data_IF_975856486487
#
_entry.id   IF_975856486487
#
_cell.length_a   1.000
_cell.length_b   1.000
_cell.length_c   1.000
_cell.angle_alpha   90.00
_cell.angle_beta   90.00
_cell.angle_gamma   90.00
#
_symmetry.space_group_name_H-M   'P 1'
#
loop_
_entity.id
_entity.type
_entity.pdbx_description
1 polymer ?
#
# COMPACT_ATOMS: atom_id res chain seq x y z
N UNK A 1 14.38 15.67 1.54
CA UNK A 1 13.20 15.44 2.06
C UNK A 1 12.84 15.57 3.48
N UNK A 2 13.75 15.15 4.67
CA UNK A 2 13.79 15.23 5.59
C UNK A 2 13.55 17.00 6.48
N UNK A 3 14.72 17.77 5.59
CA UNK A 3 14.17 19.54 5.54
C UNK A 3 13.18 19.67 5.18
N UNK A 4 12.29 19.17 4.12
CA UNK A 4 11.36 19.70 3.25
C UNK A 4 9.91 19.32 4.12
N UNK A 5 9.62 18.24 5.26
CA UNK A 5 9.36 17.40 5.87
C UNK A 5 9.18 18.68 7.42
N UNK A 6 10.53 19.01 7.87
CA UNK A 6 10.46 20.34 8.79
C UNK A 6 9.94 21.38 8.31
N UNK A 7 9.69 22.14 7.22
CA UNK A 7 9.41 23.28 6.15
C UNK A 7 7.79 23.31 6.26
N UNK A 8 7.36 22.11 5.96
CA UNK A 8 5.78 21.88 5.83
C UNK A 8 4.85 21.68 7.35
N UNK A 9 5.98 21.05 8.61
CA UNK A 9 5.14 20.93 10.15
C UNK A 9 5.06 22.34 10.31
N UNK A 10 6.57 23.38 9.86
CA UNK A 10 6.22 24.86 10.08
C UNK A 10 5.12 25.42 9.35
N UNK A 11 4.80 25.24 8.28
CA UNK A 11 3.81 26.00 7.14
C UNK A 11 2.52 25.31 7.94
N UNK A 12 2.42 24.42 8.19
CA UNK A 12 1.13 24.05 8.77
C UNK A 12 0.99 24.76 10.36
N UNK A 13 1.99 24.45 11.03
CA UNK A 13 1.69 25.42 12.09
C UNK A 13 1.79 26.88 12.04
N UNK A 14 1.97 27.22 11.04
CA UNK A 14 1.42 29.06 10.90
C UNK A 14 0.13 29.48 10.30
N UNK A 15 -0.34 28.32 9.54
CA UNK A 15 -1.83 28.33 9.01
C UNK A 15 -2.47 28.16 10.21
N UNK A 16 -2.52 26.98 11.24
CA UNK A 16 -3.17 26.86 11.82
C UNK A 16 -3.69 28.04 12.90
N UNK A 17 -2.20 28.81 12.99
CA UNK A 17 -2.41 30.04 13.74
C UNK A 17 -3.13 31.52 13.53
N UNK A 18 -3.02 31.07 11.70
CA UNK A 18 -3.54 32.55 11.14
C UNK A 18 -4.96 32.70 11.02
N UNK A 19 -5.12 31.18 10.89
CA UNK A 19 -6.90 30.85 10.06
C UNK A 19 -7.74 30.47 11.60
N UNK A 20 -6.83 30.50 12.83
CA UNK A 20 -8.11 29.64 13.89
C UNK A 20 -8.18 28.51 13.63
N UNK A 21 -9.54 28.24 14.03
CA UNK A 21 -10.09 27.05 14.17
C UNK A 21 -10.54 25.70 13.43
N UNK A 22 -10.42 25.84 12.06
CA UNK A 22 -10.45 25.23 10.92
C UNK A 22 -10.00 23.32 11.10
N UNK A 23 -11.45 22.67 10.68
CA UNK A 23 -11.28 20.85 11.27
C UNK A 23 -10.05 21.21 9.71
N UNK A 24 -9.09 20.42 10.74
CA UNK A 24 -7.83 20.11 9.95
C UNK A 24 -7.47 19.02 10.29
N UNK A 25 -7.65 17.58 9.49
CA UNK A 25 -6.85 16.18 9.78
C UNK A 25 -5.39 16.13 8.84
N UNK A 26 -4.32 16.14 9.29
CA UNK A 26 -2.63 15.32 8.67
C UNK A 26 -2.61 13.93 9.07
N UNK A 27 -2.57 13.47 7.74
CA UNK A 27 -1.74 11.80 8.25
C UNK A 27 -0.16 11.71 7.23
N UNK A 28 0.69 11.12 8.04
CA UNK A 28 2.31 10.58 8.12
C UNK A 28 2.16 9.42 8.26
N UNK A 29 3.57 9.06 8.22
CA UNK A 29 3.88 7.66 8.85
C UNK A 29 4.50 8.13 10.17
N UNK A 30 4.64 6.79 11.24
CA UNK A 30 4.80 7.27 12.61
C UNK A 30 6.10 7.46 12.83
N UNK A 31 7.53 6.93 11.82
CA UNK A 31 8.52 7.17 11.92
C UNK A 31 8.75 8.56 11.83
N UNK A 32 8.37 9.19 10.48
CA UNK A 32 8.21 10.62 9.61
C UNK A 32 7.47 11.67 11.16
N UNK A 33 6.83 11.04 11.94
CA UNK A 33 6.20 12.40 12.53
C UNK A 33 7.31 12.44 14.04
N UNK A 34 8.11 10.90 14.17
CA UNK A 34 8.52 10.83 15.17
C UNK A 34 9.47 11.95 15.48
N UNK A 35 10.44 12.42 13.72
CA UNK A 35 11.34 12.70 13.72
C UNK A 35 11.38 14.20 13.74
N UNK A 36 10.19 14.64 13.03
CA UNK A 36 9.75 15.94 13.13
C UNK A 36 10.28 16.73 14.55
N UNK A 37 10.99 17.87 13.97
CA UNK A 37 11.78 18.63 15.12
C UNK A 37 10.81 19.72 15.85
N UNK A 38 9.73 19.67 15.54
CA UNK A 38 8.64 20.68 16.37
C UNK A 38 6.96 19.30 15.65
N UNK A 39 6.25 20.34 16.74
CA UNK A 39 5.54 18.82 16.71
C UNK A 39 4.17 19.67 16.20
N UNK A 40 3.20 19.40 15.19
CA UNK A 40 2.15 19.16 14.55
C UNK A 40 1.43 19.97 15.74
N UNK A 41 0.46 21.36 15.87
CA UNK A 41 -0.15 21.91 16.60
C UNK A 41 -1.55 21.57 16.84
N UNK A 42 -2.08 20.14 16.48
CA UNK A 42 -3.31 20.10 16.36
C UNK A 42 -3.78 19.38 17.78
N UNK A 43 -5.45 19.30 17.39
CA UNK A 43 -5.93 19.23 18.89
C UNK A 43 -5.43 17.61 19.33
N UNK A 44 -5.63 16.63 18.33
CA UNK A 44 -5.49 15.05 18.99
C UNK A 44 -4.49 14.20 18.03
N UNK A 45 -3.72 13.61 18.55
CA UNK A 45 -3.55 12.49 17.21
C UNK A 45 -3.63 11.12 17.29
N UNK A 46 -4.13 10.44 15.94
CA UNK A 46 -4.65 9.27 16.20
C UNK A 46 -3.46 8.51 15.54
N UNK A 47 -3.12 7.17 16.23
CA UNK A 47 -2.66 6.29 15.72
C UNK A 47 -2.89 4.87 15.18
N UNK A 48 -3.05 4.88 13.82
CA UNK A 48 -3.58 3.51 13.45
C UNK A 48 -2.96 1.99 14.12
N UNK A 49 -3.29 1.75 14.82
CA UNK A 49 -2.78 0.38 15.27
C UNK A 49 -2.97 -1.31 13.89
N UNK A 50 -1.97 -2.04 14.10
CA UNK A 50 -2.23 -3.23 13.38
C UNK A 50 -3.25 -3.80 13.43
N UNK A 51 -4.40 -4.57 12.99
CA UNK A 51 -5.57 -5.02 13.35
C UNK A 51 -5.22 -6.40 14.39
N UNK A 52 -6.28 -6.43 15.72
CA UNK A 52 -6.42 -7.18 16.22
C UNK A 52 -6.89 -8.88 15.25
N UNK A 53 -6.64 -10.00 16.29
CA UNK A 53 -6.95 -10.98 15.81
C UNK A 53 -8.33 -11.47 15.11
N UNK A 54 -9.15 -10.71 16.05
CA UNK A 54 -10.22 -10.72 16.18
C UNK A 54 -10.76 -9.95 14.96
N UNK A 55 -10.20 -8.95 14.53
CA UNK A 55 -10.80 -8.04 13.40
C UNK A 55 -10.37 -8.71 12.35
N UNK A 56 -9.15 -9.48 12.00
CA UNK A 56 -9.29 -10.10 11.15
C UNK A 56 -10.41 -10.94 10.34
N UNK A 57 -10.61 -12.25 11.71
CA UNK A 57 -11.18 -12.82 11.49
C UNK A 57 -12.84 -12.64 11.39
N UNK A 58 -13.17 -11.52 12.08
CA UNK A 58 -14.51 -10.78 11.49
C UNK A 58 -14.69 -10.16 10.04
N UNK A 59 -13.47 -10.07 9.44
CA UNK A 59 -13.24 -9.49 8.20
C UNK A 59 -13.55 -10.41 7.39
N UNK A 60 -12.50 -11.66 7.90
CA UNK A 60 -12.87 -12.74 6.51
C UNK A 60 -14.14 -13.64 6.98
N UNK A 61 -14.54 -13.71 7.85
CA UNK A 61 -16.14 -14.06 8.26
C UNK A 61 -17.13 -13.53 7.43
N UNK A 62 -17.30 -11.83 6.97
CA UNK A 62 -17.71 -10.79 6.57
C UNK A 62 -17.80 -11.00 4.93
N UNK A 63 -16.69 -11.85 4.58
CA UNK A 63 -16.13 -12.05 3.30
C UNK A 63 -16.79 -13.70 2.96
N UNK A 64 -17.50 -14.22 4.22
CA UNK A 64 -18.16 -15.57 3.11
C UNK A 64 -17.56 -16.72 2.96
N UNK A 65 -17.66 -17.76 2.53
CA UNK A 65 -17.30 -18.88 1.66
C UNK A 65 -16.20 -18.50 0.52
N UNK A 66 -16.29 -17.36 0.05
CA UNK A 66 -14.75 -17.29 -1.00
C UNK A 66 -13.26 -16.80 0.05
N UNK A 67 -13.44 -16.63 1.17
CA UNK A 67 -12.39 -16.62 1.54
C UNK A 67 -12.34 -17.28 3.09
N UNK A 68 -13.02 -18.89 2.79
CA UNK A 68 -12.95 -19.63 3.97
C UNK A 68 -11.51 -20.14 3.85
N UNK A 69 -10.85 -20.68 2.57
CA UNK A 69 -9.53 -21.12 2.58
C UNK A 69 -8.80 -20.31 3.27
N UNK A 70 -8.76 -18.58 3.01
CA UNK A 70 -7.81 -17.85 2.93
C UNK A 70 -7.60 -17.98 5.11
N UNK A 71 -9.12 -17.78 5.37
CA UNK A 71 -9.35 -18.27 6.58
C UNK A 71 -8.51 -18.75 7.38
N UNK A 72 -8.84 -20.86 7.18
CA UNK A 72 -8.09 -21.83 7.26
C UNK A 72 -6.66 -21.79 7.25
N UNK A 73 -6.42 -20.90 7.01
CA UNK A 73 -4.45 -21.07 6.01
C UNK A 73 -4.24 -19.89 7.13
N UNK A 74 -4.76 -19.27 7.58
CA UNK A 74 -4.09 -17.77 8.48
C UNK A 74 -4.29 -18.46 9.80
N UNK A 75 -5.21 -19.27 10.05
CA UNK A 75 -4.86 -20.02 11.55
C UNK A 75 -4.00 -20.87 11.73
N UNK A 76 -3.00 -22.32 10.27
CA UNK A 76 -2.47 -22.68 10.44
C UNK A 76 -0.69 -21.83 10.17
N UNK A 77 -1.06 -20.90 9.99
CA UNK A 77 0.59 -20.55 9.53
C UNK A 77 0.46 -18.61 10.26
N UNK A 78 1.43 -18.56 11.18
CA UNK A 78 1.54 -17.66 11.96
C UNK A 78 2.31 -16.65 11.19
N UNK A 79 3.22 -16.87 9.78
CA UNK A 79 4.24 -15.51 9.86
C UNK A 79 2.65 -15.25 8.89
N UNK A 80 1.81 -16.03 8.00
CA UNK A 80 1.09 -15.27 7.31
C UNK A 80 -0.16 -14.61 8.36
N UNK A 81 -0.62 -15.08 9.52
CA UNK A 81 -1.21 -14.17 10.23
C UNK A 81 -0.57 -12.70 10.78
N UNK A 82 0.38 -12.86 11.25
CA UNK A 82 1.01 -11.50 11.42
C UNK A 82 0.95 -10.38 10.31
N UNK A 83 1.47 -10.66 8.83
CA UNK A 83 1.56 -10.19 7.30
C UNK A 83 0.43 -9.35 7.51
N UNK A 84 -1.05 -10.39 7.78
CA UNK A 84 -2.10 -10.07 7.67
C UNK A 84 -3.15 -8.97 8.52
N UNK A 85 -2.16 -8.78 9.72
CA UNK A 85 -2.15 -7.33 10.86
C UNK A 85 -2.13 -6.18 10.19
N UNK A 86 -1.34 -5.73 8.96
CA UNK A 86 -1.47 -4.56 7.87
C UNK A 86 -2.93 -4.45 7.09
N UNK A 87 -3.55 -3.48 7.70
CA UNK A 87 -4.90 -3.77 7.23
C UNK A 87 -4.95 -4.03 5.66
N UNK A 88 -4.28 -2.93 4.93
CA UNK A 88 -3.58 -3.26 3.41
C UNK A 88 -3.65 -4.98 2.77
N UNK A 89 -2.42 -5.08 3.76
CA UNK A 89 -2.56 -6.31 3.49
C UNK A 89 -2.96 -7.78 3.43
N UNK A 90 -3.99 -7.41 4.11
CA UNK A 90 -5.71 -8.59 4.64
C UNK A 90 -6.42 -8.30 3.15
N UNK A 91 -6.31 -6.97 3.31
CA UNK A 91 -7.26 -6.18 1.98
C UNK A 91 -6.43 -7.23 0.37
N UNK A 92 -5.50 -6.87 0.70
CA UNK A 92 -4.67 -7.99 -0.73
C UNK A 92 -4.60 -9.67 -0.46
N UNK A 93 -4.22 -9.92 0.22
CA UNK A 93 -4.83 -11.52 0.73
C UNK A 93 -5.82 -11.89 0.19
N UNK A 94 -7.05 -11.26 0.49
CA UNK A 94 -8.53 -11.40 0.52
C UNK A 94 -8.92 -11.18 -0.80
N UNK A 95 -8.27 -10.37 -2.05
CA UNK A 95 -8.55 -9.97 -2.84
C UNK A 95 -7.65 -11.18 -4.29
N UNK A 96 -6.37 -11.30 -3.94
CA UNK A 96 -5.69 -12.35 -4.37
C UNK A 96 -6.22 -13.45 -4.49
N UNK A 97 -6.94 -14.22 -2.90
CA UNK A 97 -6.77 -16.13 -2.87
C UNK A 97 -8.71 -15.77 -2.54
N UNK A 98 -9.27 -14.91 -3.42
CA UNK A 98 -10.94 -14.79 -3.60
C UNK A 98 -11.06 -16.16 -4.40
N UNK A 99 -11.77 -17.07 -3.72
CA UNK A 99 -11.91 -18.15 -4.17
C UNK A 99 -11.19 -19.49 -4.42
N UNK A 100 -9.83 -19.33 -4.13
CA UNK A 100 -8.71 -19.91 -4.52
C UNK A 100 -7.62 -20.53 -3.11
N UNK A 101 -7.30 -21.62 -3.11
CA UNK A 101 -6.36 -22.09 -2.24
C UNK A 101 -4.81 -20.96 -2.49
N UNK A 102 -4.39 -20.77 -0.69
CA UNK A 102 -3.57 -20.04 -0.63
C UNK A 102 -2.22 -20.98 -0.89
N UNK A 103 -1.65 -21.08 -2.01
CA UNK A 103 0.06 -21.08 -1.90
C UNK A 103 0.99 -20.47 -1.55
N UNK A 104 0.95 -19.89 -0.79
CA UNK A 104 2.45 -19.36 -0.07
C UNK A 104 3.59 -20.79 0.37
N UNK A 105 5.02 -20.02 0.18
CA UNK A 105 5.73 -20.80 0.53
C UNK A 105 6.14 -20.64 1.88
N UNK A 106 6.05 -22.14 2.84
CA UNK A 106 6.03 -22.04 4.08
C UNK A 106 7.74 -22.32 4.57
N UNK A 107 7.95 -21.49 5.47
CA UNK A 107 9.41 -21.95 5.95
C UNK A 107 10.29 -20.86 6.49
N UNK A 108 11.47 -20.56 7.35
CA UNK A 108 11.80 -19.20 7.91
C UNK A 108 12.52 -18.47 7.06
N UNK A 109 12.41 -18.74 5.06
CA UNK A 109 13.51 -18.25 4.73
C UNK A 109 12.97 -17.00 4.10
N UNK A 110 11.40 -17.07 3.68
CA UNK A 110 11.14 -15.94 2.56
C UNK A 110 9.89 -14.93 3.04
N UNK A 111 9.86 -14.38 3.75
CA UNK A 111 8.78 -13.19 4.12
C UNK A 111 8.98 -12.22 3.06
N UNK A 112 10.05 -12.18 1.79
CA UNK A 112 10.09 -11.35 1.12
C UNK A 112 9.69 -11.82 -0.26
N UNK A 113 9.77 -13.66 -0.50
CA UNK A 113 9.12 -14.00 -1.36
C UNK A 113 7.93 -14.13 -1.13
N UNK A 114 7.77 -14.85 -0.21
CA UNK A 114 5.67 -14.93 0.03
C UNK A 114 5.46 -13.38 0.08
N UNK A 115 5.27 -11.78 -0.17
CA UNK A 115 5.03 -10.59 -0.58
C UNK A 115 5.14 -10.73 -2.21
N UNK A 116 6.16 -11.11 -2.70
CA UNK A 116 6.06 -11.07 -4.14
C UNK A 116 5.22 -12.07 -4.23
N UNK A 117 4.97 -12.96 -4.51
CA UNK A 117 4.05 -13.88 -4.57
C UNK A 117 3.00 -13.41 -4.59
N UNK A 118 2.62 -12.72 -3.45
CA UNK A 118 1.32 -12.56 -3.20
C UNK A 118 0.60 -11.37 -3.87
N UNK A 119 2.06 -10.49 -4.20
CA UNK A 119 1.92 -8.90 -4.87
C UNK A 119 1.67 -9.63 -6.69
N UNK A 120 2.45 -10.20 -6.93
CA UNK A 120 2.20 -11.12 -8.23
C UNK A 120 0.81 -12.21 -8.32
N UNK A 121 0.66 -12.76 -7.84
CA UNK A 121 -1.12 -13.25 -7.52
C UNK A 121 -2.24 -11.85 -7.96
N UNK A 122 -1.96 -11.27 -6.96
CA UNK A 122 -3.08 -9.69 -6.93
C UNK A 122 -3.07 -9.35 -8.08
N UNK A 123 -1.70 -8.89 -8.09
CA UNK A 123 -1.72 -8.38 -9.70
C UNK A 123 -2.52 -9.18 -10.87
N UNK A 124 -2.11 -10.52 -11.27
CA UNK A 124 -2.90 -11.50 -12.10
C UNK A 124 -3.96 -11.30 -11.64
N UNK A 125 -4.62 -11.39 -10.73
CA UNK A 125 -6.25 -11.50 -10.27
C UNK A 125 -7.09 -10.32 -11.03
N UNK A 126 -5.82 -8.67 -10.41
CA UNK A 126 -6.80 -7.55 -11.24
C UNK A 126 -6.77 -7.34 -12.89
N UNK A 127 -5.79 -8.10 -13.33
CA UNK A 127 -6.08 -8.25 -14.71
C UNK A 127 -7.40 -9.17 -14.83
N UNK A 128 -7.22 -10.00 -14.54
CA UNK A 128 -8.28 -10.96 -14.44
C UNK A 128 -9.97 -10.35 -14.41
N UNK A 129 -9.96 -9.85 -13.18
CA UNK A 129 -10.78 -9.15 -13.11
C UNK A 129 -11.76 -8.33 -13.40
N UNK A 130 -10.48 -7.24 -14.32
CA UNK A 130 -10.92 -6.36 -15.51
C UNK A 130 -10.85 -6.69 -17.06
N UNK A 131 -10.74 -7.81 -17.32
CA UNK A 131 -10.74 -8.45 -18.69
C UNK A 131 -11.93 -8.41 -19.77
N UNK A 132 -12.78 -7.45 -19.15
CA UNK A 132 -13.90 -7.02 -20.19
C UNK A 132 -13.62 -6.21 -21.71
N UNK A 133 -12.57 -5.69 -21.22
CA UNK A 133 -12.46 -4.61 -22.53
C UNK A 133 -10.83 -4.59 -22.35
N UNK A 134 -9.63 -5.19 -23.12
CA UNK A 134 -8.12 -4.26 -23.32
C UNK A 134 -7.85 -4.72 -24.16
N UNK A 135 -7.24 -3.48 -25.34
CA UNK A 135 -6.11 -3.30 -26.53
C UNK A 135 -5.00 -3.48 -26.23
N UNK A 136 -4.28 -3.93 -25.42
CA UNK A 136 -3.29 -4.55 -24.92
C UNK A 136 -3.22 -5.81 -23.67
N UNK A 137 -1.87 -6.61 -24.33
CA UNK A 137 -2.07 -8.05 -23.15
C UNK A 137 -1.65 -7.54 -22.03
N UNK A 138 -1.74 -8.38 -21.15
CA UNK A 138 -1.85 -8.03 -19.13
C UNK A 138 0.13 -7.69 -19.36
N UNK A 139 0.93 -8.50 -19.98
CA UNK A 139 2.29 -8.57 -20.08
C UNK A 139 2.95 -7.07 -20.78
N UNK A 140 2.33 -6.31 -21.51
CA UNK A 140 2.61 -5.70 -21.86
C UNK A 140 2.20 -4.32 -20.91
N UNK A 141 0.81 -4.43 -20.30
CA UNK A 141 0.56 -3.61 -19.25
C UNK A 141 1.40 -3.47 -18.18
N UNK A 142 2.01 -5.00 -18.00
CA UNK A 142 3.23 -4.72 -16.77
C UNK A 142 3.40 -4.19 -16.95
N UNK A 143 4.19 -4.66 -18.31
CA UNK A 143 6.41 -3.99 -18.52
C UNK A 143 5.85 -2.72 -18.92
N UNK A 144 4.86 -1.63 -18.96
CA UNK A 144 4.56 -0.19 -19.12
C UNK A 144 4.53 0.57 -18.00
N UNK A 145 3.81 -0.58 -16.55
CA UNK A 145 3.39 0.42 -15.66
C UNK A 145 4.74 -0.31 -14.61
N UNK A 146 5.26 -0.99 -15.19
CA UNK A 146 6.75 -1.61 -14.14
C UNK A 146 7.42 -0.76 -14.71
N UNK A 147 7.79 0.10 -15.69
CA UNK A 147 8.90 0.96 -16.18
C UNK A 147 8.59 2.61 -15.47
N UNK A 148 6.90 2.75 -15.69
CA UNK A 148 6.49 4.27 -14.99
C UNK A 148 6.75 4.34 -13.54
N UNK A 149 6.60 2.84 -12.78
CA UNK A 149 6.72 2.77 -11.44
C UNK A 149 8.15 2.95 -10.83
N UNK A 150 9.27 2.62 -11.66
CA UNK A 150 10.14 2.64 -11.65
C UNK A 150 10.89 3.83 -12.06
N UNK A 151 10.60 5.16 -13.21
CA UNK A 151 10.33 6.08 -13.35
C UNK A 151 10.03 7.35 -12.20
N UNK A 152 8.74 6.65 -11.49
CA UNK A 152 8.49 7.45 -10.39
C UNK A 152 9.40 7.56 -9.49
N UNK A 153 9.74 6.46 -9.11
CA UNK A 153 10.21 6.33 -7.89
C UNK A 153 11.64 6.86 -7.85
N UNK A 154 12.44 6.66 -9.13
CA UNK A 154 13.95 7.64 -9.24
C UNK A 154 14.00 8.80 -8.72
N UNK A 155 12.79 9.58 -9.16
CA UNK A 155 12.17 10.59 -9.33
C UNK A 155 11.27 11.53 -7.83
N UNK A 156 11.34 10.69 -7.36
CA UNK A 156 10.23 10.66 -5.58
C UNK A 156 9.09 11.23 -5.94
N UNK A 157 8.33 10.85 -7.22
CA UNK A 157 7.01 11.43 -7.22
C UNK A 157 5.99 10.06 -7.41
N UNK A 158 4.99 10.60 -6.55
CA UNK A 158 3.51 9.98 -6.28
C UNK A 158 2.33 9.76 -6.81
N UNK A 159 2.46 11.37 -7.62
CA UNK A 159 1.43 11.01 -8.37
C UNK A 159 1.88 11.65 -10.19
N UNK A 160 1.34 10.94 -10.83
CA UNK A 160 2.01 11.20 -12.30
C UNK A 160 0.88 11.91 -13.30
N UNK A 161 1.03 13.03 -13.88
CA UNK A 161 0.58 13.57 -14.70
C UNK A 161 1.19 13.84 -16.42
N UNK A 162 0.44 13.60 -17.07
CA UNK A 162 0.37 13.21 -18.42
C UNK A 162 1.59 14.40 -18.81
N UNK A 163 1.72 15.88 -18.74
CA UNK A 163 2.84 16.67 -18.46
C UNK A 163 4.06 16.62 -18.12
N UNK A 164 3.68 15.76 -17.05
CA UNK A 164 5.37 15.47 -16.02
C UNK A 164 6.11 14.28 -17.29
N UNK A 165 5.55 13.58 -18.32
CA UNK A 165 6.19 12.82 -18.94
C UNK A 165 7.24 13.92 -20.15
N UNK A 166 8.54 13.71 -19.19
CA UNK A 166 9.73 14.47 -20.19
C UNK A 166 10.22 13.69 -20.93
N UNK A 167 10.96 14.33 -22.27
CA UNK A 167 12.34 13.28 -23.05
C UNK A 167 13.24 12.77 -22.30
N UNK A 168 13.13 13.49 -21.34
CA UNK A 168 14.77 12.67 -20.08
C UNK A 168 14.23 11.42 -19.26
N UNK A 169 12.68 11.31 -19.35
CA UNK A 169 12.58 9.52 -18.96
C UNK A 169 12.97 8.68 -19.87
N UNK A 170 12.53 8.91 -21.44
CA UNK A 170 13.40 7.81 -22.25
C UNK A 170 14.61 8.03 -21.84
N UNK A 171 15.20 6.04 -21.79
CA UNK A 171 16.80 5.87 -21.84
C UNK A 171 17.02 6.82 -22.93
N UNK A 172 18.04 7.49 -22.71
CA UNK A 172 19.05 8.31 -23.68
C UNK A 172 19.49 7.51 -24.85
N UNK A 173 18.64 7.22 -26.09
CA UNK A 173 19.13 6.14 -27.26
C UNK A 173 19.11 6.52 -28.15
N UNK A 174 19.84 7.39 -29.27
CA UNK A 174 20.12 6.18 -29.96
C UNK A 174 21.63 6.13 -30.29
#
# INVERSE_FOLDING_TARGET
AAEQRAACAAALNQFRRALGLVPLAVSCRYDDYRALPARLRLQNAVLVQPLAPEQIDTFLKNGGPRLEGLRDTLRNDAALHELARAPLMLAVLALAYENDAVELPRGEQSILKRREQLFNRYVERMFARRARETRYTPAQAQGWLGWLAQQMNERSQSIFYLESLQPDWLPAQL
#
